data_IF_857572533432
#
_entry.id   IF_857572533432
#
_cell.length_a   1.000
_cell.length_b   1.000
_cell.length_c   1.000
_cell.angle_alpha   90.00
_cell.angle_beta   90.00
_cell.angle_gamma   90.00
#
_symmetry.space_group_name_H-M   'P 1'
#
loop_
_entity.id
_entity.type
_entity.pdbx_description
1 polymer ?
#
# COMPACT_ATOMS: atom_id res chain seq x y z
N UNK A 1 10.21 -23.10 -0.84
CA UNK A 1 11.67 -23.66 -0.35
C UNK A 1 12.58 -22.48 -0.22
N UNK A 2 12.67 -21.72 -1.23
CA UNK A 2 14.19 -20.88 -1.59
C UNK A 2 13.86 -19.52 -0.80
N UNK A 3 12.49 -19.28 -0.15
CA UNK A 3 12.48 -17.98 0.55
C UNK A 3 12.25 -18.20 2.03
N UNK A 4 12.29 -19.07 2.42
CA UNK A 4 12.01 -19.43 4.13
C UNK A 4 13.27 -19.61 4.07
N UNK A 5 14.48 -19.93 3.36
CA UNK A 5 16.01 -19.82 3.61
C UNK A 5 16.14 -18.87 3.78
N UNK A 6 16.11 -17.52 2.60
CA UNK A 6 16.12 -16.32 3.01
C UNK A 6 15.52 -15.56 3.64
N UNK A 7 14.85 -15.95 4.56
CA UNK A 7 14.11 -15.19 5.66
C UNK A 7 14.49 -15.76 7.10
N UNK A 8 15.54 -17.19 6.89
CA UNK A 8 15.91 -18.40 8.20
C UNK A 8 17.51 -17.13 8.40
N UNK A 9 17.99 -16.73 6.96
CA UNK A 9 18.99 -16.45 7.11
C UNK A 9 19.10 -14.99 7.52
N UNK A 10 18.13 -14.00 6.92
CA UNK A 10 17.48 -12.69 6.87
C UNK A 10 17.35 -12.63 8.97
N UNK A 11 16.93 -13.40 9.55
CA UNK A 11 17.20 -13.87 10.84
C UNK A 11 18.19 -13.73 11.55
N UNK A 12 18.94 -14.72 11.36
CA UNK A 12 20.06 -15.00 11.75
C UNK A 12 21.08 -13.77 11.86
N UNK A 13 21.13 -12.92 10.50
CA UNK A 13 21.62 -12.13 10.50
C UNK A 13 21.41 -10.62 11.03
N UNK A 14 20.09 -10.48 11.20
CA UNK A 14 19.65 -9.28 11.92
C UNK A 14 19.73 -9.65 13.39
N UNK A 15 19.35 -10.45 14.33
CA UNK A 15 19.30 -10.59 15.74
C UNK A 15 20.27 -9.62 16.17
N UNK A 16 21.52 -9.42 15.87
CA UNK A 16 22.59 -8.85 16.62
C UNK A 16 21.86 -7.32 16.52
N UNK A 17 21.52 -6.85 15.92
CA UNK A 17 21.02 -5.96 15.02
C UNK A 17 19.37 -5.32 15.65
N UNK A 18 18.90 -5.87 16.48
CA UNK A 18 17.98 -5.73 17.21
C UNK A 18 17.88 -4.78 18.01
N UNK A 19 19.17 -4.31 19.16
CA UNK A 19 19.17 -3.97 20.08
C UNK A 19 19.08 -2.21 19.28
N UNK A 20 20.29 -2.45 18.27
CA UNK A 20 20.22 -0.71 17.52
C UNK A 20 18.88 -0.32 16.84
N UNK A 21 18.39 -1.52 15.88
CA UNK A 21 16.96 -1.15 15.11
C UNK A 21 16.16 -0.14 16.34
N UNK A 22 15.51 -1.14 17.37
CA UNK A 22 15.22 -0.55 18.64
C UNK A 22 15.31 1.33 18.80
N UNK A 23 16.83 1.08 19.02
CA UNK A 23 17.08 2.91 19.40
C UNK A 23 16.84 3.80 17.95
N UNK A 24 17.07 3.25 16.21
CA UNK A 24 16.91 3.99 15.57
C UNK A 24 15.36 4.00 15.40
N UNK A 25 14.79 3.09 15.17
CA UNK A 25 13.32 3.04 15.51
C UNK A 25 12.53 4.34 16.40
N UNK A 26 12.95 4.48 18.26
CA UNK A 26 12.87 5.25 18.79
C UNK A 26 13.17 7.06 17.96
N UNK A 27 14.31 6.92 17.49
CA UNK A 27 15.07 8.11 17.25
C UNK A 27 14.20 8.64 15.83
N UNK A 28 13.70 7.66 14.87
CA UNK A 28 13.18 7.88 14.01
C UNK A 28 11.53 8.34 14.04
N UNK A 29 11.05 8.04 14.96
CA UNK A 29 9.50 8.35 16.04
C UNK A 29 9.62 9.95 16.39
N UNK A 30 11.17 10.05 17.00
CA UNK A 30 10.80 11.33 17.69
C UNK A 30 11.30 12.47 16.36
N UNK A 31 11.64 12.56 15.69
CA UNK A 31 12.74 13.41 14.91
C UNK A 31 11.49 13.55 13.22
N UNK A 32 10.99 12.34 13.07
CA UNK A 32 10.11 12.40 11.79
C UNK A 32 8.72 13.13 12.50
N UNK A 33 8.02 14.22 11.70
CA UNK A 33 7.24 15.01 11.95
C UNK A 33 5.85 13.61 11.60
N UNK A 34 4.90 13.44 12.58
CA UNK A 34 3.81 13.14 13.00
C UNK A 34 2.57 14.23 11.85
N UNK A 35 2.67 13.86 10.82
CA UNK A 35 1.40 14.14 9.69
C UNK A 35 -0.04 13.79 10.22
N UNK A 36 -0.92 14.85 9.68
CA UNK A 36 -1.69 13.85 10.00
C UNK A 36 -2.66 13.01 8.84
N UNK A 37 -3.56 12.13 9.39
CA UNK A 37 -4.42 11.96 7.79
C UNK A 37 -4.96 12.68 7.45
N UNK A 38 -5.52 12.16 6.25
CA UNK A 38 -5.86 13.09 4.90
C UNK A 38 -7.48 13.37 5.15
N UNK A 39 -8.19 14.41 4.89
CA UNK A 39 -9.30 14.86 5.30
C UNK A 39 -10.23 14.38 3.89
N UNK A 40 -11.16 13.78 4.12
CA UNK A 40 -12.54 13.56 2.92
C UNK A 40 -12.39 12.66 2.79
N UNK A 41 -12.78 11.67 3.53
CA UNK A 41 -13.06 9.91 3.17
C UNK A 41 -13.61 9.65 1.95
N UNK A 42 -14.45 10.32 1.33
CA UNK A 42 -15.05 10.02 0.29
C UNK A 42 -15.29 11.22 -0.83
N UNK A 43 -15.68 10.42 -1.84
CA UNK A 43 -15.73 11.34 -3.48
C UNK A 43 -16.17 10.72 -4.61
N UNK A 44 -16.37 11.55 -5.17
CA UNK A 44 -16.84 11.63 -6.97
C UNK A 44 -15.89 11.88 -7.63
N UNK A 45 -15.59 11.43 -8.81
CA UNK A 45 -15.20 11.45 -10.35
C UNK A 45 -16.45 11.45 -11.56
N UNK A 46 -16.84 12.52 -11.62
CA UNK A 46 -17.93 12.73 -12.62
C UNK A 46 -16.80 13.60 -13.70
N UNK A 47 -16.95 12.70 -14.70
CA UNK A 47 -16.76 13.04 -16.16
C UNK A 47 -17.60 12.92 -17.36
N UNK A 48 -18.88 12.59 -17.07
CA UNK A 48 -20.40 12.88 -17.94
C UNK A 48 -20.22 11.15 -18.40
N UNK A 49 -19.38 10.15 -17.79
CA UNK A 49 -19.88 8.97 -18.53
C UNK A 49 -21.29 7.96 -18.45
N UNK A 50 -21.69 7.34 -18.90
CA UNK A 50 -22.91 6.42 -18.49
C UNK A 50 -23.15 5.70 -17.59
N UNK A 51 -21.79 5.58 -17.09
CA UNK A 51 -22.26 4.22 -16.21
C UNK A 51 -21.27 4.95 -14.36
N UNK A 52 -21.06 4.30 -14.18
CA UNK A 52 -20.45 4.45 -12.17
C UNK A 52 -20.19 3.11 -11.70
N UNK A 53 -18.65 3.50 -10.95
CA UNK A 53 -18.34 2.16 -10.94
C UNK A 53 -18.31 2.50 -8.99
N UNK A 54 -17.87 1.90 -8.27
CA UNK A 54 -17.48 2.32 -7.13
C UNK A 54 -16.63 1.45 -6.11
N UNK A 55 -15.59 2.57 -5.80
CA UNK A 55 -13.79 1.82 -5.37
C UNK A 55 -14.24 2.09 -3.71
N UNK A 56 -13.31 0.98 -2.87
CA UNK A 56 -12.45 1.12 -1.97
C UNK A 56 -11.24 0.53 -1.97
N UNK A 57 -11.17 2.18 -0.82
CA UNK A 57 -9.15 1.66 -0.90
C UNK A 57 -9.15 1.10 0.86
N UNK A 58 -8.23 0.15 0.98
CA UNK A 58 -8.63 -0.31 2.45
C UNK A 58 -6.94 -0.17 2.97
N UNK A 59 -6.40 0.08 3.74
CA UNK A 59 -5.05 -0.10 4.40
C UNK A 59 -4.50 0.60 5.65
N UNK A 60 -3.14 1.12 5.19
CA UNK A 60 -2.47 1.74 6.28
C UNK A 60 -1.91 2.92 5.48
N UNK A 61 -0.92 4.05 6.59
CA UNK A 61 -0.93 5.26 6.60
C UNK A 61 -0.48 5.92 5.27
N UNK A 62 -0.28 4.67 4.23
CA UNK A 62 -0.39 5.50 2.94
C UNK A 62 -1.66 5.69 2.45
N UNK A 63 -2.57 4.73 2.13
CA UNK A 63 -3.79 4.68 1.85
C UNK A 63 -4.51 5.98 2.97
N UNK A 64 -4.59 6.23 4.68
CA UNK A 64 -4.76 7.24 4.71
C UNK A 64 -4.54 8.50 4.54
N UNK A 65 -3.66 8.52 3.28
CA UNK A 65 -3.19 9.92 2.85
C UNK A 65 -2.18 10.40 3.59
N UNK A 66 -1.43 10.34 4.48
CA UNK A 66 -0.49 10.73 5.27
C UNK A 66 0.34 11.44 4.16
N UNK A 67 0.86 12.92 4.31
CA UNK A 67 1.26 13.68 3.25
C UNK A 67 0.73 13.97 2.71
N UNK A 68 -0.63 14.71 2.53
CA UNK A 68 -2.03 15.17 2.19
C UNK A 68 -2.74 15.77 2.76
N UNK A 69 -3.21 16.93 2.88
CA UNK A 69 -4.51 17.52 3.80
C UNK A 69 -6.06 16.79 3.23
N UNK A 70 -6.37 16.05 1.77
CA UNK A 70 -7.07 15.60 1.13
C UNK A 70 -7.06 14.24 0.65
N UNK A 71 -7.74 13.23 0.54
CA UNK A 71 -7.68 12.18 0.15
C UNK A 71 -7.67 12.57 -1.36
N UNK A 72 -8.51 13.82 -1.87
CA UNK A 72 -8.86 13.92 -3.50
C UNK A 72 -7.03 14.20 -3.64
N UNK A 73 -6.41 14.53 -3.14
CA UNK A 73 -4.76 14.62 -3.32
C UNK A 73 -3.81 12.89 -3.60
N UNK A 74 -4.50 12.82 -2.44
CA UNK A 74 -3.75 11.47 -2.08
C UNK A 74 -3.70 10.19 -2.91
N UNK A 75 -3.66 9.28 -2.44
CA UNK A 75 -3.32 7.58 -3.24
C UNK A 75 -4.94 7.54 -4.01
N UNK A 76 -5.91 7.64 -3.32
CA UNK A 76 -7.25 7.12 -3.84
C UNK A 76 -8.15 8.14 -4.73
N UNK A 77 -7.79 9.88 -4.38
CA UNK A 77 -8.30 10.62 -5.22
C UNK A 77 -7.97 10.40 -6.71
N UNK A 78 -6.52 10.23 -6.79
CA UNK A 78 -5.70 10.19 -8.00
C UNK A 78 -6.06 9.06 -8.65
N UNK A 79 -5.82 7.88 -7.62
CA UNK A 79 -6.49 6.92 -8.67
C UNK A 79 -8.04 6.90 -9.43
N UNK A 80 -8.68 7.26 -8.41
CA UNK A 80 -10.15 7.32 -9.21
C UNK A 80 -10.24 8.57 -10.44
N UNK A 81 -9.74 9.25 -10.36
CA UNK A 81 -9.45 10.22 -11.42
C UNK A 81 -8.76 9.07 -12.74
N UNK A 82 -7.75 8.69 -12.58
CA UNK A 82 -6.94 7.90 -13.70
C UNK A 82 -7.80 6.20 -13.80
N UNK A 83 -8.78 6.00 -13.04
CA UNK A 83 -9.55 4.61 -13.69
C UNK A 83 -10.53 5.20 -14.35
N UNK A 84 -11.52 6.38 -14.03
CA UNK A 84 -12.62 7.09 -14.35
C UNK A 84 -11.95 7.71 -16.22
N UNK A 85 -10.82 7.94 -16.14
CA UNK A 85 -10.50 8.37 -18.07
C UNK A 85 -10.33 6.84 -18.73
N UNK A 86 -10.02 5.88 -17.83
CA UNK A 86 -9.13 4.65 -18.13
C UNK A 86 -10.13 3.58 -18.62
N UNK A 87 -11.16 3.36 -18.02
CA UNK A 87 -12.43 2.53 -18.13
C UNK A 87 -13.33 3.82 -18.43
N UNK A 88 -13.68 4.39 -18.77
CA UNK A 88 -14.89 5.55 -19.21
C UNK A 88 -15.74 5.56 -17.98
N UNK A 89 -15.69 5.47 -16.90
CA UNK A 89 -16.80 5.35 -15.89
C UNK A 89 -16.51 6.34 -15.17
N UNK A 90 -17.39 7.19 -14.40
CA UNK A 90 -17.43 8.21 -13.39
C UNK A 90 -17.15 6.99 -12.26
N UNK A 91 -16.26 7.73 -10.92
CA UNK A 91 -15.92 6.91 -9.86
C UNK A 91 -16.62 6.95 -8.81
N UNK A 92 -17.37 6.83 -8.05
CA UNK A 92 -17.12 7.02 -6.50
C UNK A 92 -16.21 6.07 -5.84
N UNK A 93 -15.75 6.19 -5.01
CA UNK A 93 -14.63 6.45 -3.92
C UNK A 93 -14.46 6.53 -2.45
N UNK A 94 -14.10 5.65 -1.78
CA UNK A 94 -14.16 5.37 -0.43
C UNK A 94 -13.16 5.00 0.26
N UNK A 95 -12.58 5.66 1.73
CA UNK A 95 -11.13 5.30 2.09
C UNK A 95 -11.60 4.27 3.25
N UNK A 96 -11.12 3.02 3.74
CA UNK A 96 -10.88 2.63 4.80
C UNK A 96 -9.78 2.51 5.60
N UNK A 97 -8.90 3.40 5.70
CA UNK A 97 -7.51 3.12 6.18
C UNK A 97 -7.36 3.81 7.34
N UNK A 98 -6.15 3.08 8.50
CA UNK A 98 -5.66 4.76 9.92
C UNK A 98 -4.33 3.81 9.73
N UNK A 99 -3.40 5.04 10.15
CA UNK A 99 -2.33 4.90 10.35
C UNK A 99 -1.72 4.36 11.38
N UNK A 100 -0.30 2.96 11.29
CA UNK A 100 0.12 2.49 12.52
C UNK A 100 -0.69 1.25 12.68
N UNK A 101 -1.65 0.61 11.42
CA UNK A 101 -2.40 -0.52 11.85
C UNK A 101 -1.95 -1.82 10.87
N UNK A 102 -1.63 -2.65 11.04
CA UNK A 102 -1.11 -3.97 10.46
C UNK A 102 -2.39 -4.67 9.72
N UNK A 103 -2.00 -5.36 9.13
CA UNK A 103 -3.40 -6.48 8.46
C UNK A 103 -4.28 -6.99 8.85
N UNK A 104 -3.80 -7.05 10.44
CA UNK A 104 -4.80 -8.41 11.34
C UNK A 104 -5.62 -7.12 12.02
N UNK A 105 -5.18 -5.44 12.66
CA UNK A 105 -5.79 -4.85 12.86
C UNK A 105 -6.93 -3.97 11.50
N UNK A 106 -6.21 -3.78 10.53
CA UNK A 106 -7.76 -4.19 9.49
C UNK A 106 -8.45 -4.67 9.66
N UNK A 107 -8.39 -6.22 9.26
CA UNK A 107 -9.23 -7.12 9.62
C UNK A 107 -10.42 -6.96 10.74
N UNK A 108 -9.45 -6.64 11.67
CA UNK A 108 -10.61 -6.95 12.82
C UNK A 108 -11.36 -5.15 13.69
N UNK A 109 -10.52 -4.52 12.80
CA UNK A 109 -11.20 -2.77 13.23
C UNK A 109 -11.37 -2.25 12.27
N UNK A 110 -11.40 -2.22 10.89
CA UNK A 110 -11.97 -1.44 10.00
C UNK A 110 -13.15 -2.43 8.94
N UNK A 111 -12.66 -3.81 8.62
CA UNK A 111 -13.84 -4.24 7.56
C UNK A 111 -14.72 -4.44 8.21
N UNK A 112 -15.11 -4.45 9.64
CA UNK A 112 -16.66 -4.44 9.96
C UNK A 112 -17.47 -2.96 10.27
N UNK A 113 -16.64 -1.96 9.88
CA UNK A 113 -17.03 -0.75 9.79
C UNK A 113 -17.69 -0.75 8.19
N UNK A 114 -17.27 -0.92 7.13
CA UNK A 114 -17.44 -0.61 6.20
C UNK A 114 -19.03 -1.24 5.99
N UNK A 115 -20.17 0.36 5.47
CA UNK A 115 -21.47 -0.29 5.49
C UNK A 115 -21.85 0.05 4.03
N UNK A 116 -20.68 -0.20 3.01
CA UNK A 116 -21.25 0.05 1.69
C UNK A 116 -21.82 -1.22 1.46
N UNK A 117 -23.04 -1.50 0.32
CA UNK A 117 -23.67 -2.20 -0.08
C UNK A 117 -23.31 -2.82 -1.27
N UNK A 118 -22.73 -1.83 -2.16
CA UNK A 118 -22.37 -2.03 -3.76
C UNK A 118 -20.69 -1.43 -3.65
N UNK A 119 -19.98 -2.50 -4.30
CA UNK A 119 -18.63 -2.60 -4.62
C UNK A 119 -17.86 -3.01 -5.54
N UNK A 120 -17.18 -2.24 -6.53
CA UNK A 120 -16.88 -3.30 -7.59
C UNK A 120 -16.05 -3.23 -7.59
N UNK A 121 -15.21 -2.56 -7.23
CA UNK A 121 -13.50 -3.32 -6.92
C UNK A 121 -12.96 -2.83 -5.35
N UNK A 122 -11.64 -3.05 -5.08
CA UNK A 122 -11.19 -3.40 -3.58
C UNK A 122 -9.80 -2.68 -4.11
N UNK A 123 -9.15 -1.90 -3.29
CA UNK A 123 -7.56 -1.58 -3.70
C UNK A 123 -6.98 -1.89 -2.56
N UNK A 124 -5.78 -3.04 -1.73
CA UNK A 124 -5.41 -2.72 -0.53
C UNK A 124 -3.94 -2.13 -0.29
N UNK A 125 -3.26 -1.10 0.19
CA UNK A 125 -2.05 -1.03 0.28
C UNK A 125 -1.56 -1.15 1.99
N UNK A 126 -1.11 -2.42 2.10
CA UNK A 126 -0.64 -2.79 3.66
C UNK A 126 0.78 -3.41 3.32
N UNK A 127 1.18 -3.64 4.73
CA UNK A 127 2.83 -4.65 4.81
C UNK A 127 3.71 -3.89 5.63
N UNK A 128 3.84 -2.25 5.55
CA UNK A 128 5.06 -2.06 5.87
C UNK A 128 4.84 -1.90 7.70
N UNK A 129 3.65 -1.58 8.41
CA UNK A 129 3.22 -1.62 9.59
C UNK A 129 3.65 -3.10 10.01
N UNK A 130 3.60 -4.12 9.16
CA UNK A 130 3.46 -5.48 9.94
C UNK A 130 4.67 -6.04 9.82
N UNK A 131 5.59 -5.12 8.73
CA UNK A 131 7.30 -5.28 8.93
C UNK A 131 7.80 -4.51 9.94
N UNK A 132 7.73 -3.40 10.43
CA UNK A 132 7.96 -2.64 11.88
C UNK A 132 7.60 -3.54 12.71
N UNK A 133 6.78 -4.40 12.93
CA UNK A 133 6.30 -5.27 13.87
C UNK A 133 6.99 -6.38 13.89
N UNK A 134 7.99 -6.54 12.91
CA UNK A 134 8.46 -7.90 13.02
C UNK A 134 7.89 -9.25 12.62
N UNK A 135 6.54 -8.71 12.25
CA UNK A 135 5.68 -10.25 11.82
C UNK A 135 6.37 -11.23 11.01
N UNK A 136 5.97 -12.64 11.04
CA UNK A 136 6.87 -13.72 10.19
C UNK A 136 6.25 -13.47 9.05
N UNK A 137 6.96 -13.90 7.91
CA UNK A 137 6.10 -14.02 6.65
C UNK A 137 4.74 -15.26 6.52
N UNK A 138 4.85 -16.00 7.33
CA UNK A 138 3.74 -16.84 7.83
C UNK A 138 2.76 -16.56 8.27
N UNK A 139 3.05 -15.84 9.54
CA UNK A 139 1.71 -15.00 10.47
C UNK A 139 1.40 -14.16 9.31
N UNK A 140 1.55 -13.00 8.58
CA UNK A 140 1.57 -12.12 8.16
C UNK A 140 0.58 -12.91 6.57
N UNK A 141 1.24 -13.64 5.68
CA UNK A 141 0.10 -14.24 4.53
C UNK A 141 -1.23 -14.87 5.51
N UNK A 142 -0.96 -15.45 6.74
CA UNK A 142 -2.77 -15.58 7.42
C UNK A 142 -3.09 -14.51 7.29
N UNK A 143 -2.89 -13.48 8.58
CA UNK A 143 -3.48 -12.74 8.40
C UNK A 143 -4.03 -12.00 7.10
N UNK A 144 -3.05 -11.79 5.85
CA UNK A 144 -3.32 -11.69 4.23
C UNK A 144 -4.93 -12.33 3.98
N UNK A 145 -4.87 -13.84 4.26
CA UNK A 145 -5.68 -15.01 3.82
C UNK A 145 -7.05 -14.19 4.78
N UNK A 146 -7.05 -14.03 6.32
CA UNK A 146 -7.71 -14.03 6.92
C UNK A 146 -8.47 -12.37 6.33
N UNK A 147 -7.92 -11.26 5.80
CA UNK A 147 -8.19 -10.12 5.57
C UNK A 147 -9.03 -10.57 3.72
N UNK A 148 -8.75 -11.19 3.12
CA UNK A 148 -9.58 -11.48 2.13
C UNK A 148 -10.58 -12.25 2.22
N UNK A 149 -10.53 -13.23 3.14
CA UNK A 149 -11.46 -14.38 3.25
C UNK A 149 -12.82 -12.98 3.46
N UNK A 150 -12.49 -12.41 4.73
CA UNK A 150 -13.31 -11.29 5.41
C UNK A 150 -13.89 -10.29 4.30
N UNK A 151 -13.28 -10.04 3.33
CA UNK A 151 -13.19 -8.94 2.10
C UNK A 151 -14.67 -9.50 1.56
N UNK A 152 -14.12 -11.11 0.62
CA UNK A 152 -14.97 -11.71 0.21
C UNK A 152 -16.44 -12.36 0.32
N UNK A 153 -16.19 -12.78 1.56
CA UNK A 153 -17.84 -12.60 2.11
C UNK A 153 -18.50 -11.78 2.53
N UNK A 154 -18.02 -10.45 2.28
CA UNK A 154 -19.26 -8.96 2.14
C UNK A 154 -19.06 -8.82 0.69
N UNK A 155 -18.19 -9.03 0.06
CA UNK A 155 -18.16 -8.20 -1.77
C UNK A 155 -17.79 -9.67 -2.03
N UNK A 156 -18.48 -10.80 -2.88
CA UNK A 156 -18.27 -11.70 -3.12
C UNK A 156 -17.45 -11.67 -4.41
N UNK A 157 -18.23 -10.52 -5.15
CA UNK A 157 -17.76 -10.47 -6.88
C UNK A 157 -16.72 -9.35 -7.12
N UNK A 158 -16.62 -8.65 -6.07
CA UNK A 158 -15.26 -7.44 -5.87
C UNK A 158 -13.87 -8.05 -5.87
N UNK A 159 -13.47 -7.93 -7.47
CA UNK A 159 -11.81 -7.81 -7.25
C UNK A 159 -11.07 -7.40 -6.61
N UNK A 160 -10.19 -7.77 -5.65
CA UNK A 160 -9.34 -7.37 -5.07
C UNK A 160 -7.96 -7.03 -5.28
N UNK A 161 -7.66 -5.86 -5.57
CA UNK A 161 -6.39 -5.75 -6.05
C UNK A 161 -5.26 -5.08 -4.76
N UNK A 162 -3.86 -5.62 -4.74
CA UNK A 162 -3.00 -5.51 -3.83
C UNK A 162 -2.11 -4.28 -4.42
N UNK A 163 -1.83 -3.60 -3.86
CA UNK A 163 -0.77 -2.51 -4.43
C UNK A 163 0.70 -2.58 -4.01
N UNK A 164 2.00 -2.58 -4.73
CA UNK A 164 3.33 -2.79 -4.46
C UNK A 164 3.22 -2.57 -2.99
N UNK A 165 4.35 -3.54 -2.68
CA UNK A 165 4.90 -3.04 -1.10
C UNK A 165 5.34 -1.69 -0.84
N UNK A 166 5.67 -1.08 0.37
CA UNK A 166 6.02 0.10 0.20
C UNK A 166 7.76 -0.04 0.24
N UNK A 167 8.50 1.02 -0.27
CA UNK A 167 9.73 1.19 -1.09
C UNK A 167 10.42 1.74 0.32
N UNK A 168 10.91 0.55 1.40
CA UNK A 168 11.49 1.23 3.00
C UNK A 168 12.78 1.01 2.33
N UNK A 169 13.75 0.72 1.48
CA UNK A 169 14.71 0.88 1.29
C UNK A 169 15.17 2.45 0.31
N UNK A 170 13.93 2.90 -0.02
CA UNK A 170 13.74 4.37 -1.00
C UNK A 170 14.28 5.49 0.79
N UNK A 171 13.33 5.13 1.40
CA UNK A 171 12.84 6.52 2.54
C UNK A 171 13.94 6.97 3.27
N UNK A 172 14.30 8.21 2.59
CA UNK A 172 15.13 9.25 3.45
C UNK A 172 15.50 8.91 4.57
N UNK A 173 14.23 9.29 5.74
CA UNK A 173 14.29 9.19 7.18
C UNK A 173 14.97 7.49 7.63
N UNK A 174 15.47 6.79 6.60
CA UNK A 174 15.65 5.82 7.70
C UNK A 174 17.23 5.31 7.26
N UNK A 175 17.94 4.22 8.16
CA UNK A 175 18.59 4.06 8.60
C UNK A 175 19.65 3.11 7.83
N UNK A 176 20.60 2.84 7.49
CA UNK A 176 21.00 1.51 6.25
C UNK A 176 20.56 0.62 7.16
N UNK A 177 20.87 0.12 8.42
CA UNK A 177 20.44 -1.22 9.52
C UNK A 177 18.80 -1.17 8.62
N UNK A 178 18.08 -0.19 9.07
CA UNK A 178 16.60 -0.47 8.95
C UNK A 178 16.44 -0.86 7.49
N UNK A 179 16.57 -0.04 6.65
CA UNK A 179 16.38 -0.18 5.43
C UNK A 179 16.68 -1.96 4.85
N UNK A 180 18.31 -2.25 5.51
CA UNK A 180 18.54 -3.98 5.22
C UNK A 180 17.28 -4.48 6.11
N UNK A 181 16.85 -4.34 7.59
CA UNK A 181 16.69 -5.49 7.90
C UNK A 181 14.91 -5.42 7.50
N UNK A 182 14.40 -4.61 7.48
CA UNK A 182 12.77 -3.91 7.29
C UNK A 182 12.65 -3.83 5.74
N UNK A 183 13.32 -3.14 5.24
CA UNK A 183 13.04 -3.50 3.34
C UNK A 183 13.24 -4.72 3.03
N UNK A 184 14.12 -5.50 3.41
CA UNK A 184 14.36 -7.14 3.31
C UNK A 184 13.03 -7.84 3.95
N UNK A 185 12.93 -7.98 4.86
CA UNK A 185 11.80 -8.24 5.21
C UNK A 185 9.96 -7.89 4.42
N UNK A 186 10.23 -6.86 3.62
CA UNK A 186 8.79 -6.42 3.30
C UNK A 186 8.84 -7.15 1.54
N UNK A 187 10.42 -7.17 1.15
CA UNK A 187 10.59 -7.44 -0.28
C UNK A 187 10.10 -8.98 0.00
N UNK A 188 10.36 -9.59 1.28
CA UNK A 188 9.93 -11.20 1.13
C UNK A 188 8.63 -11.13 1.30
N UNK A 189 7.60 -10.46 1.91
CA UNK A 189 6.35 -10.44 2.45
C UNK A 189 5.83 -10.35 0.54
N UNK A 190 5.85 -9.22 -0.36
CA UNK A 190 5.68 -9.40 -1.80
C UNK A 190 5.97 -10.59 -2.27
N UNK A 191 7.37 -11.23 -1.97
CA UNK A 191 7.10 -12.76 -2.49
C UNK A 191 6.32 -12.98 -2.20
N UNK A 192 5.90 -13.18 -1.13
CA UNK A 192 5.53 -15.08 -0.67
C UNK A 192 3.57 -14.63 -1.17
N UNK A 193 3.30 -13.20 -1.17
CA UNK A 193 1.82 -12.30 -1.36
C UNK A 193 1.76 -12.93 -2.99
N UNK A 194 3.20 -12.65 -4.18
CA UNK A 194 2.77 -12.94 -5.26
C UNK A 194 2.80 -14.60 -5.59
N UNK A 195 3.63 -15.26 -4.85
CA UNK A 195 3.43 -16.86 -4.85
C UNK A 195 2.00 -17.19 -4.40
N UNK A 196 1.18 -16.84 -2.92
CA UNK A 196 0.09 -17.09 -2.42
C UNK A 196 -0.69 -16.49 -3.40
N UNK A 197 -0.77 -15.24 -4.37
CA UNK A 197 -2.09 -15.19 -5.09
C UNK A 197 -2.26 -15.62 -6.51
N UNK A 198 -0.80 -17.01 -6.87
CA UNK A 198 -1.09 -17.00 -8.00
C UNK A 198 -2.29 -18.12 -8.50
N UNK A 199 -2.93 -19.11 -7.25
CA UNK A 199 -4.13 -19.24 -7.50
C UNK A 199 -5.06 -18.93 -7.04
N UNK A 200 -5.47 -17.56 -6.82
CA UNK A 200 -6.32 -17.11 -6.02
C UNK A 200 -7.24 -16.29 -7.25
N UNK A 201 -8.65 -16.57 -7.71
CA UNK A 201 -9.52 -15.77 -8.27
C UNK A 201 -9.60 -14.79 -7.88
N UNK A 202 -9.66 -13.64 -8.94
CA UNK A 202 -10.17 -12.33 -8.36
C UNK A 202 -9.39 -11.64 -7.48
N UNK A 203 -8.21 -11.93 -7.28
CA UNK A 203 -7.20 -11.31 -6.03
C UNK A 203 -6.13 -11.46 -7.02
N UNK A 204 -5.76 -9.94 -7.03
CA UNK A 204 -4.25 -9.60 -8.10
C UNK A 204 -3.42 -8.52 -7.22
N UNK A 205 -2.32 -8.77 -7.55
CA UNK A 205 -0.88 -7.97 -6.87
C UNK A 205 -0.27 -7.47 -8.09
N UNK A 206 0.05 -5.76 -7.82
CA UNK A 206 1.09 -5.21 -8.43
C UNK A 206 2.44 -5.44 -7.67
N UNK A 207 3.42 -6.47 -7.99
CA UNK A 207 4.10 -7.12 -7.32
C UNK A 207 5.50 -6.38 -7.59
N UNK A 208 5.38 -5.29 -8.75
CA UNK A 208 6.50 -4.43 -8.90
C UNK A 208 7.70 -3.90 -7.61
N UNK A 209 8.65 -3.88 -7.92
CA UNK A 209 9.66 -3.66 -6.65
C UNK A 209 9.83 -2.14 -7.20
N UNK A 210 9.22 -1.02 -6.77
CA UNK A 210 9.55 0.28 -6.50
C UNK A 210 10.79 0.90 -5.78
N UNK A 211 11.67 1.74 -7.11
CA UNK A 211 12.68 2.43 -6.72
C UNK A 211 12.87 3.92 -7.34
N UNK A 212 13.12 4.75 -6.44
CA UNK A 212 13.10 5.93 -6.75
C UNK A 212 13.85 6.68 -8.49
N UNK A 213 14.99 5.89 -8.58
CA UNK A 213 15.52 5.45 -9.93
C UNK A 213 14.62 5.54 -11.21
N UNK A 214 13.98 4.08 -10.93
CA UNK A 214 12.98 3.41 -12.44
C UNK A 214 11.57 4.75 -11.83
N UNK A 215 11.47 4.84 -10.71
CA UNK A 215 10.35 6.10 -11.19
C UNK A 215 10.54 7.41 -12.02
N UNK A 216 11.94 8.14 -11.11
CA UNK A 216 12.67 9.23 -11.68
C UNK A 216 12.57 8.94 -13.59
N UNK A 217 13.16 7.87 -13.67
CA UNK A 217 13.20 7.37 -15.41
C UNK A 217 11.86 7.55 -16.50
N UNK A 218 10.81 6.66 -15.45
CA UNK A 218 9.91 6.48 -16.30
C UNK A 218 9.03 7.69 -16.22
N UNK A 219 8.69 8.68 -15.64
CA UNK A 219 8.54 10.26 -15.18
C UNK A 219 9.17 11.18 -15.94
N UNK A 220 10.15 10.88 -16.40
CA UNK A 220 11.04 12.41 -16.52
C UNK A 220 11.21 13.43 -15.62
N UNK A 221 11.69 12.80 -14.19
CA UNK A 221 11.98 13.32 -12.80
C UNK A 221 13.42 13.54 -12.65
N UNK A 222 14.03 14.33 -11.99
CA UNK A 222 15.23 13.90 -11.21
C UNK A 222 15.43 13.22 -10.32
N UNK A 223 16.21 12.28 -10.14
CA UNK A 223 16.32 11.44 -9.13
C UNK A 223 17.28 11.71 -8.08
N UNK A 224 18.22 12.82 -8.18
CA UNK A 224 18.82 13.54 -7.14
C UNK A 224 18.47 14.05 -6.18
N UNK A 225 17.02 14.80 -6.24
CA UNK A 225 16.52 15.24 -4.98
C UNK A 225 15.53 13.58 -4.70
N UNK A 226 15.54 13.20 -3.56
CA UNK A 226 15.06 12.19 -3.12
C UNK A 226 13.73 12.95 -2.43
N UNK A 227 13.66 13.98 -2.09
CA UNK A 227 13.11 15.00 -1.07
C UNK A 227 11.70 15.49 -1.86
N UNK A 228 11.37 15.58 -3.31
CA UNK A 228 10.26 15.52 -3.61
C UNK A 228 9.49 14.42 -3.91
N UNK A 229 9.93 13.45 -3.29
CA UNK A 229 8.86 11.90 -3.37
C UNK A 229 8.30 11.96 -2.07
N UNK A 230 9.09 12.30 -1.05
CA UNK A 230 8.36 11.99 0.91
C UNK A 230 7.88 13.76 1.12
N UNK A 231 6.97 13.45 1.75
CA UNK A 231 6.80 14.73 2.74
C UNK A 231 7.33 14.95 4.16
N UNK A 232 7.66 13.78 4.88
CA UNK A 232 8.30 13.52 5.97
C UNK A 232 9.70 13.01 6.15
N UNK A 233 10.12 11.93 4.83
CA UNK A 233 10.89 11.25 4.75
C UNK A 233 10.27 9.75 4.32
N UNK A 234 9.60 9.61 5.09
CA UNK A 234 8.61 8.44 5.06
C UNK A 234 7.39 8.07 3.97
N UNK A 235 6.25 9.25 4.23
CA UNK A 235 5.39 9.43 3.60
C UNK A 235 5.08 9.87 1.99
N UNK A 236 4.68 9.64 1.03
CA UNK A 236 4.75 9.92 -0.29
C UNK A 236 3.94 11.29 0.06
N UNK A 237 4.88 12.25 -1.29
CA UNK A 237 4.47 13.46 -1.42
C UNK A 237 3.15 12.85 -2.40
N UNK A 238 2.34 14.35 -2.71
CA UNK A 238 1.39 14.31 -3.19
C UNK A 238 1.68 14.15 -5.32
N UNK A 239 2.89 14.39 -5.19
CA UNK A 239 3.29 14.11 -6.47
C UNK A 239 3.75 12.33 -6.85
N UNK A 240 3.95 11.61 -5.61
CA UNK A 240 4.38 10.63 -5.49
C UNK A 240 3.01 9.41 -5.91
N UNK A 241 1.95 10.51 -4.81
CA UNK A 241 0.62 9.58 -4.83
C UNK A 241 0.28 9.77 -6.22
N UNK A 242 0.01 10.38 -7.22
CA UNK A 242 0.02 10.58 -8.15
C UNK A 242 0.89 9.46 -9.25
N UNK A 243 2.02 9.36 -9.21
CA UNK A 243 2.50 8.82 -10.28
C UNK A 243 2.24 7.03 -9.67
N UNK A 244 2.31 7.08 -8.23
CA UNK A 244 1.64 5.40 -7.72
C UNK A 244 0.30 5.09 -8.51
N UNK A 245 -0.48 6.20 -8.27
CA UNK A 245 -1.68 6.13 -8.40
C UNK A 245 -2.28 5.54 -10.27
N UNK A 246 -1.27 6.38 -10.86
CA UNK A 246 -0.89 6.27 -12.73
C UNK A 246 -0.67 4.57 -12.88
N UNK A 247 0.19 3.84 -12.21
CA UNK A 247 0.42 2.96 -12.34
C UNK A 247 -0.47 2.03 -11.92
N UNK A 248 -0.82 2.10 -10.41
CA UNK A 248 -1.83 1.50 -10.05
C UNK A 248 -2.88 1.20 -10.74
N UNK A 249 -3.55 2.17 -11.47
CA UNK A 249 -4.74 2.79 -12.47
C UNK A 249 -4.43 1.87 -13.54
N UNK A 250 -3.10 1.83 -14.13
CA UNK A 250 -2.66 0.93 -15.29
C UNK A 250 -2.84 -0.52 -15.58
N UNK A 251 -2.24 -0.80 -14.05
CA UNK A 251 -2.53 -2.19 -13.70
C UNK A 251 -3.80 -2.98 -13.38
N UNK A 252 -4.56 -1.75 -12.79
CA UNK A 252 -6.20 -2.49 -12.49
C UNK A 252 -6.64 -2.44 -13.87
N UNK A 253 -6.85 -1.42 -14.99
CA UNK A 253 -7.47 -1.16 -16.13
C UNK A 253 -7.55 -2.52 -16.96
N UNK A 254 -5.69 -2.82 -16.98
CA UNK A 254 -5.27 -4.50 -17.33
C UNK A 254 -5.68 -5.33 -17.41
N UNK A 255 -6.34 -5.82 -16.50
CA UNK A 255 -7.09 -7.11 -15.65
C UNK A 255 -8.95 -6.50 -15.16
N UNK A 256 -9.49 -5.38 -15.10
CA UNK A 256 -10.63 -5.07 -14.68
C UNK A 256 -11.30 -5.53 -16.16
N UNK A 257 -12.09 -6.10 -15.74
CA UNK A 257 -13.03 -6.70 -16.90
C UNK A 257 -14.84 -6.58 -16.22
N UNK A 258 -14.85 -5.17 -17.18
CA UNK A 258 -16.33 -4.46 -16.72
C UNK A 258 -17.53 -5.39 -16.81
#
# INVERSE_FOLDING_TARGET
MKHSLKYNLGIFTSLPLLPLLYFQGKNIRKNVPTLPEAKETTGFVNNNFSSDLHILTIGESTIAGVGVDYHKNGFTGALAKKLSTKLQKNIHWRVYARSGYTVAKVTTKIIPKIKETKVDLIVIGMGGNDAFTLNSPKKWLRDIENLIVSIQDKFPEAPIYFTNMPPIKEFPAFTKTIKFVIGNLVEIFGSELKNKLQSKKNVFYYDEIITLKNWSERNNLSHENSSIYFSDGVHPSELTYKIWANEMATFISSKFKA
#
